data_IF_948202374410
#
_entry.id   IF_948202374410
#
_cell.length_a   1.000
_cell.length_b   1.000
_cell.length_c   1.000
_cell.angle_alpha   90.00
_cell.angle_beta   90.00
_cell.angle_gamma   90.00
#
_symmetry.space_group_name_H-M   'P 1'
#
loop_
_entity.id
_entity.type
_entity.pdbx_description
1 polymer ?
#
# COMPACT_ATOMS: atom_id res chain seq x y z
N UNK A 1 7.07 -5.85 26.38
CA UNK A 1 5.86 -5.22 26.95
C UNK A 1 5.74 -4.16 26.38
N UNK A 2 4.59 -3.40 26.03
CA UNK A 2 4.01 -2.35 25.42
C UNK A 2 4.46 -1.08 26.53
N UNK A 3 4.65 -0.06 25.99
CA UNK A 3 4.96 1.09 26.70
C UNK A 3 3.90 1.54 27.15
N UNK A 4 3.24 2.38 28.26
CA UNK A 4 2.22 2.83 28.88
C UNK A 4 1.17 3.40 27.54
N UNK A 5 2.16 4.52 26.79
CA UNK A 5 1.78 5.47 25.54
C UNK A 5 1.08 4.56 24.51
N UNK A 6 1.72 2.84 24.35
CA UNK A 6 1.47 2.35 23.22
C UNK A 6 0.00 1.76 23.62
N UNK A 7 -0.09 1.28 24.78
CA UNK A 7 -1.38 0.58 26.00
C UNK A 7 -2.47 1.53 25.60
N UNK A 8 -2.15 3.18 25.77
CA UNK A 8 -3.49 4.24 25.67
C UNK A 8 -4.01 4.06 24.41
N UNK A 9 -2.73 4.30 23.05
CA UNK A 9 -3.24 3.67 21.83
C UNK A 9 -4.19 2.61 21.26
N UNK A 10 -3.52 1.60 21.51
CA UNK A 10 -4.01 0.17 21.65
C UNK A 10 -5.86 0.53 22.43
N UNK A 11 -6.01 1.16 23.32
CA UNK A 11 -7.09 1.52 24.27
C UNK A 11 -7.86 2.29 23.46
N UNK A 12 -7.25 3.63 22.72
CA UNK A 12 -8.38 4.37 22.07
C UNK A 12 -8.46 3.65 20.83
N UNK A 13 -7.23 3.02 20.27
CA UNK A 13 -8.08 2.38 18.54
C UNK A 13 -9.22 1.22 18.53
N UNK A 14 -9.13 0.74 20.14
CA UNK A 14 -10.45 -0.38 19.91
C UNK A 14 -11.51 0.31 20.39
N UNK A 15 -11.24 1.88 21.14
CA UNK A 15 -12.68 2.51 21.68
C UNK A 15 -13.02 2.83 20.13
N UNK A 16 -12.51 3.53 18.91
CA UNK A 16 -12.67 4.16 18.13
C UNK A 16 -13.66 2.80 16.99
N UNK A 17 -13.44 1.28 17.30
CA UNK A 17 -14.09 0.80 16.53
C UNK A 17 -15.39 0.11 16.88
N UNK A 18 -15.52 0.34 18.60
CA UNK A 18 -16.66 0.59 18.42
C UNK A 18 -17.67 1.74 18.93
N UNK A 19 -17.16 2.90 18.78
CA UNK A 19 -17.91 4.17 18.72
C UNK A 19 -17.25 5.54 18.09
N UNK A 20 -18.31 6.10 17.42
CA UNK A 20 -17.73 7.54 16.66
C UNK A 20 -16.73 8.19 18.04
N UNK A 21 -15.26 9.01 16.94
CA UNK A 21 -14.41 9.84 17.86
C UNK A 21 -15.29 10.77 18.76
N UNK A 22 -16.56 11.44 18.47
CA UNK A 22 -16.69 12.17 19.30
C UNK A 22 -17.33 11.87 20.61
N UNK A 23 -18.14 10.28 20.41
CA UNK A 23 -18.36 10.02 21.98
C UNK A 23 -17.14 8.88 22.73
N UNK A 24 -15.89 8.65 21.98
CA UNK A 24 -14.59 8.76 22.83
C UNK A 24 -14.59 9.03 24.09
N UNK A 25 -14.54 8.72 25.10
CA UNK A 25 -13.96 9.62 26.44
C UNK A 25 -12.70 9.05 26.95
N UNK A 26 -11.96 10.34 27.15
CA UNK A 26 -10.60 9.93 27.68
C UNK A 26 -10.46 8.93 28.81
N UNK A 27 -11.38 8.82 29.85
CA UNK A 27 -11.39 8.31 31.09
C UNK A 27 -11.84 7.04 30.83
N UNK A 28 -12.37 6.79 29.73
CA UNK A 28 -12.84 5.30 29.60
C UNK A 28 -11.61 4.38 28.67
N UNK A 29 -10.69 5.75 28.47
CA UNK A 29 -9.48 5.28 27.14
C UNK A 29 -8.42 4.31 28.09
N UNK A 30 -8.48 5.53 29.44
CA UNK A 30 -7.43 5.23 30.31
C UNK A 30 -7.61 4.13 31.24
N UNK A 31 -8.49 3.94 31.66
CA UNK A 31 -9.55 2.69 32.21
C UNK A 31 -8.95 1.46 31.42
N UNK A 32 -9.98 1.54 30.24
CA UNK A 32 -9.36 0.48 29.40
C UNK A 32 -7.67 0.11 29.11
N UNK A 33 -6.74 0.84 29.37
CA UNK A 33 -5.10 0.46 29.38
C UNK A 33 -4.97 0.61 30.45
N UNK A 34 -5.47 0.50 31.76
CA UNK A 34 -5.01 0.14 33.13
C UNK A 34 -4.66 1.24 33.72
N UNK A 35 -4.32 2.18 33.40
CA UNK A 35 -3.66 3.74 33.77
C UNK A 35 -4.47 4.72 34.18
N UNK A 36 -3.39 5.48 34.82
CA UNK A 36 -4.82 6.67 35.17
C UNK A 36 -4.56 8.01 34.41
N UNK A 37 -6.72 8.84 34.86
CA UNK A 37 -6.79 9.57 33.47
C UNK A 37 -5.21 10.70 33.56
N UNK A 38 -4.60 10.66 34.42
CA UNK A 38 -3.52 11.73 34.90
C UNK A 38 -2.50 11.39 34.08
N UNK A 39 -1.92 10.11 34.00
CA UNK A 39 -0.92 9.90 33.31
C UNK A 39 -1.11 10.13 31.53
N UNK A 40 -2.79 9.31 31.29
CA UNK A 40 -3.52 9.97 29.81
C UNK A 40 -3.07 11.00 29.09
N UNK A 41 -3.38 12.30 30.28
CA UNK A 41 -3.54 13.55 29.98
C UNK A 41 -1.55 14.06 29.87
N UNK A 42 -1.19 13.54 30.64
CA UNK A 42 0.37 13.70 30.11
C UNK A 42 1.18 13.32 29.38
N UNK A 43 0.67 12.28 28.63
CA UNK A 43 0.95 11.57 27.51
C UNK A 43 0.59 12.42 26.76
N UNK A 44 -0.70 13.00 26.18
CA UNK A 44 -1.45 13.65 25.31
C UNK A 44 -2.08 14.94 25.35
N UNK A 45 -2.12 15.72 26.83
CA UNK A 45 -2.38 16.53 26.58
C UNK A 45 -3.95 16.90 26.66
N UNK A 46 -4.33 16.63 25.46
CA UNK A 46 -6.03 16.53 25.18
C UNK A 46 -6.57 15.70 24.52
N UNK A 47 -7.97 15.42 24.04
CA UNK A 47 -8.62 14.76 23.41
C UNK A 47 -7.86 14.81 21.78
N UNK A 48 -7.64 16.08 21.54
CA UNK A 48 -6.95 16.50 20.31
C UNK A 48 -5.47 15.98 19.92
N UNK A 49 -4.65 15.63 21.12
CA UNK A 49 -2.92 15.20 21.00
C UNK A 49 -3.48 13.94 20.93
N UNK A 50 -4.04 12.78 21.59
CA UNK A 50 -4.86 11.62 21.41
C UNK A 50 -5.06 11.17 19.82
N UNK A 51 -6.06 12.07 19.13
CA UNK A 51 -6.26 11.74 18.18
C UNK A 51 -4.72 12.00 17.14
N UNK A 52 -3.85 13.40 17.29
CA UNK A 52 -2.71 13.08 16.47
C UNK A 52 -1.83 12.58 16.90
N UNK A 53 -2.06 11.83 17.83
CA UNK A 53 -0.73 10.23 18.51
C UNK A 53 -1.19 9.27 17.52
N UNK A 54 -2.50 8.98 17.30
CA UNK A 54 -3.23 7.78 16.59
C UNK A 54 -2.79 7.77 15.32
N UNK A 55 -3.02 8.94 14.81
CA UNK A 55 -2.78 9.24 13.02
C UNK A 55 -1.06 9.00 12.56
N UNK A 56 -0.21 10.12 13.87
CA UNK A 56 0.93 9.37 13.75
C UNK A 56 1.33 8.16 13.84
N UNK A 57 0.71 7.38 14.67
CA UNK A 57 1.30 5.71 15.02
C UNK A 57 0.85 5.33 13.05
N UNK A 58 -0.41 5.56 13.22
CA UNK A 58 -0.50 4.82 11.44
C UNK A 58 0.22 5.17 10.44
N UNK A 59 0.76 6.79 10.29
CA UNK A 59 1.77 7.09 9.42
C UNK A 59 3.06 6.56 9.36
N UNK A 60 3.31 6.29 10.51
CA UNK A 60 4.86 5.33 11.11
C UNK A 60 4.43 4.28 10.93
N UNK A 61 3.86 3.31 10.98
CA UNK A 61 3.23 2.21 10.65
C UNK A 61 3.13 1.60 8.98
N UNK A 62 2.32 3.07 8.55
CA UNK A 62 2.54 2.55 6.91
C UNK A 62 3.72 2.81 6.28
N UNK A 63 4.82 4.03 6.94
CA UNK A 63 6.45 4.03 6.31
C UNK A 63 6.98 2.93 6.46
N UNK A 64 6.50 2.50 8.12
CA UNK A 64 8.03 1.50 8.04
C UNK A 64 7.60 -0.42 6.94
N UNK A 65 6.14 -0.59 6.84
CA UNK A 65 5.83 -1.29 5.79
C UNK A 65 6.12 -0.90 4.59
N UNK A 66 6.50 0.39 3.79
CA UNK A 66 6.83 0.54 2.53
C UNK A 66 8.25 0.06 2.89
N UNK A 67 8.42 0.31 3.91
CA UNK A 67 10.82 0.28 4.28
C UNK A 67 11.17 -1.09 4.38
N UNK A 68 10.02 -1.87 4.79
CA UNK A 68 9.84 -3.43 4.95
C UNK A 68 9.92 -4.46 3.37
N UNK A 69 8.67 -3.41 2.44
CA UNK A 69 8.55 -4.10 1.52
C UNK A 69 9.69 -3.80 0.12
N UNK A 70 10.60 -2.57 0.42
CA UNK A 70 11.82 -2.50 -0.60
C UNK A 70 13.02 -2.97 -0.35
N UNK A 71 12.76 -3.47 0.98
CA UNK A 71 13.76 -4.70 1.49
C UNK A 71 13.75 -5.97 1.25
N UNK A 72 12.45 -6.30 0.94
CA UNK A 72 12.37 -8.03 0.59
C UNK A 72 11.98 -8.06 -1.07
N UNK A 73 11.83 -6.90 -1.69
CA UNK A 73 11.44 -7.28 -3.34
C UNK A 73 12.71 -6.47 -4.04
N UNK A 74 13.41 -7.47 -5.44
CA UNK A 74 14.04 -6.72 -6.20
C UNK A 74 13.81 -6.04 -7.44
N UNK A 75 14.17 -5.86 -8.16
CA UNK A 75 13.93 -4.97 -9.56
C UNK A 75 13.63 -3.40 -9.54
N UNK A 76 13.29 -3.36 -10.86
CA UNK A 76 12.87 -1.85 -11.24
C UNK A 76 11.56 -1.38 -11.10
N UNK A 77 10.16 -2.76 -11.15
CA UNK A 77 9.19 -2.75 -10.93
C UNK A 77 8.22 -3.32 -9.57
N UNK A 78 8.80 -4.48 -9.65
CA UNK A 78 8.00 -5.50 -8.76
C UNK A 78 7.98 -5.03 -7.01
N UNK A 79 9.12 -4.11 -6.41
CA UNK A 79 8.98 -3.41 -4.94
C UNK A 79 7.84 -2.52 -5.75
N UNK A 80 7.43 -1.57 -6.50
CA UNK A 80 6.72 -0.63 -6.52
C UNK A 80 5.33 -1.44 -6.88
N UNK A 81 4.86 -2.25 -7.29
CA UNK A 81 3.82 -3.11 -7.62
C UNK A 81 3.61 -3.76 -5.90
N UNK A 82 4.34 -4.40 -5.04
CA UNK A 82 4.55 -5.02 -3.89
C UNK A 82 3.69 -3.54 -2.89
N UNK A 83 4.26 -2.17 -3.15
CA UNK A 83 3.70 -0.94 -2.19
C UNK A 83 2.65 -0.94 -2.62
N UNK A 84 2.06 -0.86 -3.93
CA UNK A 84 0.68 0.06 -4.38
C UNK A 84 -0.48 -1.21 -3.74
N UNK A 85 -0.21 -2.87 -4.08
CA UNK A 85 -0.80 -3.54 -3.86
C UNK A 85 -1.37 -3.44 -2.32
N UNK A 86 -0.11 -3.41 -1.49
CA UNK A 86 -0.06 -3.38 -0.15
C UNK A 86 -0.87 -1.69 0.55
N UNK A 87 -0.61 -0.87 -0.15
CA UNK A 87 -0.86 0.20 0.17
C UNK A 87 -3.13 -0.05 0.31
N UNK A 88 -2.74 -0.92 -1.04
CA UNK A 88 -4.16 -0.89 -0.91
C UNK A 88 -5.13 -1.79 0.03
N UNK A 89 -4.23 -2.82 -0.15
CA UNK A 89 -4.85 -3.86 0.94
C UNK A 89 -5.02 -3.28 2.43
N UNK A 90 -4.01 -2.26 3.02
CA UNK A 90 -3.73 -1.88 4.49
C UNK A 90 -5.15 -0.32 4.56
N UNK A 91 -5.07 -0.06 3.54
CA UNK A 91 -6.24 1.21 3.60
C UNK A 91 -7.46 0.82 3.10
N UNK A 92 -8.02 -0.28 2.85
CA UNK A 92 -9.02 -1.03 3.54
C UNK A 92 -9.33 -1.80 4.15
N UNK A 93 -8.40 -1.86 4.85
CA UNK A 93 -8.65 -2.45 6.73
C UNK A 93 -8.48 -2.16 7.92
N UNK A 94 -7.53 -0.32 7.43
CA UNK A 94 -7.09 0.53 8.77
C UNK A 94 -8.18 1.95 8.02
N UNK A 95 -9.53 2.23 9.18
CA UNK A 95 -10.08 3.58 8.48
C UNK A 95 -8.90 4.88 8.65
N UNK A 96 -8.55 4.75 9.36
CA UNK A 96 -7.68 5.64 9.95
C UNK A 96 -6.30 6.34 8.90
N UNK A 97 -5.75 4.82 8.27
CA UNK A 97 -4.62 5.33 7.30
C UNK A 97 -5.33 5.16 5.85
N UNK A 98 -6.61 5.14 5.81
CA UNK A 98 -7.50 5.23 4.13
C UNK A 98 -7.42 6.82 4.77
N UNK A 99 -8.08 7.42 6.18
CA UNK A 99 -8.04 9.17 5.96
C UNK A 99 -6.95 9.55 5.63
N UNK A 100 -6.07 9.37 6.53
CA UNK A 100 -4.90 9.62 6.53
C UNK A 100 -4.44 9.95 4.59
N UNK A 101 -4.07 8.67 3.90
CA UNK A 101 -3.57 8.69 2.52
C UNK A 101 -4.36 9.21 1.82
N UNK A 102 -5.64 9.99 2.19
CA UNK A 102 -6.66 10.52 0.74
C UNK A 102 -7.57 12.16 1.53
N UNK A 103 -6.84 12.14 2.76
CA UNK A 103 -7.43 13.18 3.20
C UNK A 103 -8.94 13.39 3.56
N UNK A 104 -10.01 12.32 3.72
CA UNK A 104 -11.25 11.66 3.37
C UNK A 104 -11.74 11.51 4.78
N UNK A 105 -11.69 12.59 5.85
CA UNK A 105 -12.12 12.23 7.34
C UNK A 105 -13.22 11.66 7.35
N UNK A 106 -13.82 11.04 7.52
CA UNK A 106 -15.76 10.83 7.69
C UNK A 106 -15.67 10.99 9.44
N UNK A 107 -17.34 11.24 9.52
CA UNK A 107 -17.79 11.78 10.91
C UNK A 107 -17.14 11.10 12.29
N UNK A 108 -17.04 10.04 12.02
CA UNK A 108 -16.57 8.72 12.72
C UNK A 108 -15.47 8.74 13.45
N UNK A 109 -14.27 9.39 12.29
CA UNK A 109 -12.93 9.48 12.53
C UNK A 109 -12.67 10.48 13.64
N UNK A 110 -11.24 10.92 14.61
CA UNK A 110 -10.73 12.20 14.40
C UNK A 110 -10.34 12.80 13.39
N UNK A 111 -10.54 14.03 13.30
CA UNK A 111 -10.53 14.56 12.44
C UNK A 111 -9.44 15.91 12.78
N UNK A 112 -7.84 15.24 12.81
CA UNK A 112 -7.02 16.13 13.30
C UNK A 112 -6.52 17.74 12.32
N UNK A 113 -6.90 18.65 13.50
CA UNK A 113 -6.60 19.95 12.64
C UNK A 113 -5.31 20.12 12.34
N UNK A 114 -4.50 20.49 11.04
CA UNK A 114 -3.59 20.87 10.89
C UNK A 114 -3.01 21.69 11.66
N UNK A 115 -1.54 21.49 12.14
CA UNK A 115 -0.71 22.25 12.64
C UNK A 115 -0.15 23.20 11.57
N UNK A 116 0.02 24.56 11.53
CA UNK A 116 0.62 25.26 11.27
C UNK A 116 1.63 24.89 10.38
N UNK A 117 1.82 25.19 9.61
CA UNK A 117 3.65 25.00 8.91
C UNK A 117 4.06 25.67 9.53
N UNK A 118 5.22 25.07 10.13
CA UNK A 118 6.39 25.86 11.23
C UNK A 118 7.00 25.00 11.69
N UNK A 119 8.47 24.81 11.06
CA UNK A 119 9.66 23.69 11.68
C UNK A 119 9.56 23.84 13.05
N UNK A 120 9.24 22.70 14.06
CA UNK A 120 9.39 22.84 15.56
C UNK A 120 11.11 23.15 15.41
N UNK A 121 11.36 23.96 16.62
CA UNK A 121 13.07 24.07 17.19
C UNK A 121 13.73 22.65 17.13
N UNK A 122 15.17 22.92 16.81
CA UNK A 122 15.68 21.56 17.08
C UNK A 122 16.08 21.10 18.64
N UNK A 123 15.32 20.31 19.65
CA UNK A 123 15.73 20.07 20.58
C UNK A 123 14.36 20.37 21.66
N UNK A 124 13.45 20.75 20.88
CA UNK A 124 12.06 20.14 21.74
C UNK A 124 11.32 18.95 22.44
N UNK A 125 10.93 19.01 23.79
CA UNK A 125 10.19 17.83 24.18
C UNK A 125 9.34 17.16 23.01
N UNK A 126 9.68 15.87 23.76
CA UNK A 126 8.51 15.02 22.79
C UNK A 126 7.09 15.15 22.64
N UNK A 127 6.61 15.82 23.35
CA UNK A 127 5.53 17.07 23.48
C UNK A 127 5.09 17.84 22.12
N UNK A 128 6.57 18.86 21.77
CA UNK A 128 6.51 19.48 20.41
C UNK A 128 6.59 19.18 19.50
N UNK A 129 6.91 18.09 19.34
CA UNK A 129 7.24 17.22 17.97
C UNK A 129 6.01 15.95 17.76
N UNK A 130 5.01 15.74 18.68
CA UNK A 130 3.87 15.39 18.48
C UNK A 130 2.85 16.68 17.98
N UNK A 131 3.42 17.86 18.52
CA UNK A 131 2.93 19.11 17.78
C UNK A 131 3.32 19.63 16.31
N UNK A 132 4.35 19.02 15.72
CA UNK A 132 4.50 19.12 14.32
C UNK A 132 2.96 18.62 13.60
N UNK A 133 3.04 18.91 13.12
CA UNK A 133 1.67 18.63 11.75
C UNK A 133 1.55 16.83 11.14
N UNK A 134 0.36 16.93 11.14
CA UNK A 134 0.17 14.96 10.84
C UNK A 134 0.44 15.54 9.24
N UNK A 135 1.05 14.59 8.60
CA UNK A 135 1.79 14.70 7.44
C UNK A 135 0.71 14.55 6.40
N UNK A 136 0.30 15.90 5.75
CA UNK A 136 -0.63 15.72 4.78
C UNK A 136 -0.55 14.62 3.40
N UNK A 137 -1.43 14.21 3.03
CA UNK A 137 -1.73 12.74 1.81
C UNK A 137 -0.34 12.99 0.94
N UNK A 138 -0.34 14.80 0.55
CA UNK A 138 0.95 14.56 -0.36
C UNK A 138 2.54 14.78 0.07
N UNK A 139 2.35 14.84 1.61
CA UNK A 139 3.65 14.66 2.32
C UNK A 139 3.83 13.41 2.42
N UNK A 140 3.05 12.50 2.54
CA UNK A 140 2.93 10.81 2.30
C UNK A 140 3.64 10.48 1.17
N UNK A 141 2.81 10.90 0.09
CA UNK A 141 2.82 10.53 -0.96
C UNK A 141 4.87 10.78 -1.51
N UNK A 142 4.96 12.00 -0.96
CA UNK A 142 6.46 12.41 -1.13
C UNK A 142 7.53 11.95 -0.23
N UNK A 143 7.37 11.33 0.94
CA UNK A 143 7.81 10.82 1.50
C UNK A 143 8.21 8.91 1.43
N UNK A 144 6.82 8.27 0.53
CA UNK A 144 7.03 7.41 0.20
C UNK A 144 8.09 7.03 -1.48
N UNK A 145 7.87 7.99 -2.14
CA UNK A 145 8.17 8.17 -3.78
C UNK A 145 10.05 8.30 -3.12
N UNK A 146 10.51 9.32 -2.58
CA UNK A 146 12.03 9.80 -1.83
C UNK A 146 12.53 8.25 -1.45
N UNK A 147 12.17 7.56 -0.30
CA UNK A 147 11.91 5.67 0.16
C UNK A 147 12.66 4.87 -1.31
N UNK A 148 11.18 4.88 -2.08
CA UNK A 148 11.71 4.10 -3.35
C UNK A 148 12.61 4.72 -3.87
N UNK A 149 12.53 5.60 -4.95
CA UNK A 149 13.79 6.23 -5.29
C UNK A 149 14.98 5.80 -4.90
N UNK A 150 15.40 5.96 -3.66
CA UNK A 150 16.39 5.89 -2.55
C UNK A 150 16.75 4.14 -2.61
N UNK A 151 15.79 3.58 -2.65
CA UNK A 151 15.80 2.01 -2.39
C UNK A 151 16.23 1.47 -3.92
N UNK A 152 15.70 2.35 -4.86
CA UNK A 152 15.90 1.61 -6.28
C UNK A 152 17.34 2.22 -6.81
N UNK A 153 18.01 3.81 -6.67
CA UNK A 153 19.53 3.90 -6.76
C UNK A 153 20.05 3.32 -6.27
N UNK A 154 20.53 2.39 -4.81
CA UNK A 154 21.07 1.63 -4.29
C UNK A 154 21.11 0.43 -4.76
N UNK A 155 20.01 0.00 -5.84
CA UNK A 155 19.94 -1.40 -6.25
C UNK A 155 20.33 -1.04 -7.76
N UNK A 156 20.54 -0.27 -8.34
CA UNK A 156 20.99 0.24 -10.47
C UNK A 156 22.45 0.13 -9.77
N UNK A 157 23.09 -0.63 -9.29
CA UNK A 157 24.27 -0.18 -9.46
C UNK A 157 25.38 -0.23 -11.12
N UNK A 158 24.91 1.13 -11.57
CA UNK A 158 25.60 1.37 -12.97
C UNK A 158 25.32 2.53 -13.57
N UNK A 159 26.20 3.32 -13.90
CA UNK A 159 26.29 4.52 -13.91
C UNK A 159 25.35 5.13 -15.44
N UNK A 160 24.11 5.43 -14.88
CA UNK A 160 23.77 6.79 -15.87
C UNK A 160 22.70 7.94 -15.37
N UNK A 161 23.37 8.59 -14.52
CA UNK A 161 22.60 8.38 -12.85
C UNK A 161 21.51 9.90 -13.11
N UNK A 162 21.80 10.49 -14.31
CA UNK A 162 20.52 11.79 -14.63
C UNK A 162 19.74 11.62 -14.65
N UNK A 163 19.57 11.38 -16.15
CA UNK A 163 18.04 11.54 -16.30
C UNK A 163 17.44 10.40 -16.01
N UNK A 164 17.73 8.87 -16.17
CA UNK A 164 17.32 7.91 -15.79
C UNK A 164 16.77 8.19 -13.94
N UNK A 165 16.91 8.93 -13.33
CA UNK A 165 16.82 9.29 -11.68
C UNK A 165 14.99 10.09 -11.95
N UNK A 166 15.34 10.92 -12.69
CA UNK A 166 14.29 11.77 -12.88
C UNK A 166 13.40 11.12 -13.48
N UNK A 167 13.12 10.05 -14.14
CA UNK A 167 12.28 9.43 -15.01
C UNK A 167 11.45 8.32 -13.71
N UNK A 168 12.61 7.60 -12.85
CA UNK A 168 11.98 6.80 -12.02
C UNK A 168 11.83 7.80 -10.71
N UNK A 169 12.00 9.00 -10.48
CA UNK A 169 11.20 9.47 -9.53
C UNK A 169 9.65 9.87 -9.74
N UNK A 170 9.65 10.32 -11.22
CA UNK A 170 8.42 9.88 -11.26
C UNK A 170 7.74 9.07 -11.52
N UNK A 171 8.39 8.04 -11.73
CA UNK A 171 7.56 6.57 -11.63
C UNK A 171 7.20 6.49 -10.34
N UNK A 172 7.72 6.52 -9.63
CA UNK A 172 7.48 6.01 -8.17
C UNK A 172 6.71 7.55 -7.35
N UNK A 173 6.32 8.24 -7.94
CA UNK A 173 5.43 9.05 -7.90
C UNK A 173 3.69 8.59 -8.08
N UNK A 174 4.13 8.47 -9.52
CA UNK A 174 3.13 8.00 -10.31
C UNK A 174 2.45 6.77 -9.46
N UNK A 175 2.91 5.69 -9.14
CA UNK A 175 2.59 4.50 -8.71
C UNK A 175 1.61 4.55 -7.09
N UNK A 176 2.08 5.38 -6.29
CA UNK A 176 2.06 5.90 -5.16
C UNK A 176 0.35 6.70 -5.65
N UNK A 177 0.56 7.62 -6.09
CA UNK A 177 -0.47 8.44 -6.46
C UNK A 177 -1.88 7.33 -7.47
N UNK A 178 -1.33 6.41 -8.08
CA UNK A 178 -2.17 5.61 -8.92
C UNK A 178 -3.14 4.30 -7.74
N UNK A 179 -2.27 3.86 -6.58
CA UNK A 179 -2.20 3.89 -5.41
C UNK A 179 -3.21 4.31 -4.57
N UNK A 180 -3.32 5.46 -4.53
CA UNK A 180 -4.30 6.61 -3.87
C UNK A 180 -5.61 6.57 -4.49
N UNK A 181 -5.74 6.67 -5.87
CA UNK A 181 -6.97 6.47 -7.20
C UNK A 181 -7.09 5.20 -6.37
N UNK A 182 -6.67 4.04 -6.43
CA UNK A 182 -7.39 2.66 -6.28
C UNK A 182 -8.01 2.70 -5.01
N UNK A 183 -7.39 3.41 -3.72
CA UNK A 183 -7.51 3.70 -2.52
C UNK A 183 -9.26 4.17 -2.84
N UNK A 184 -9.45 4.91 -3.07
CA UNK A 184 -10.69 6.18 -3.58
C UNK A 184 -11.54 5.20 -4.23
N UNK A 185 -11.27 5.05 -5.36
CA UNK A 185 -11.96 4.45 -6.91
C UNK A 185 -11.56 2.75 -6.46
N UNK A 186 -11.65 2.15 -6.42
CA UNK A 186 -11.25 0.42 -6.49
C UNK A 186 -11.41 0.13 -8.16
N UNK A 187 -10.22 -0.62 -8.04
CA UNK A 187 -10.29 -1.54 -9.66
C UNK A 187 -10.50 -3.17 -9.27
N UNK A 188 -11.53 -3.59 -9.92
CA UNK A 188 -11.67 -4.88 -10.15
C UNK A 188 -10.33 -6.05 -9.94
N UNK A 189 -9.69 -6.14 -11.19
CA UNK A 189 -8.61 -6.90 -11.45
C UNK A 189 -7.31 -6.69 -10.27
N UNK A 190 -7.52 -5.93 -9.61
CA UNK A 190 -6.11 -5.06 -8.40
C UNK A 190 -5.33 -4.14 -8.63
N UNK A 191 -4.20 -3.75 -8.07
CA UNK A 191 -3.92 -2.62 -8.87
C UNK A 191 -2.23 -2.82 -9.36
N UNK A 192 -1.91 -4.20 -9.16
CA UNK A 192 -0.90 -4.61 -9.73
C UNK A 192 -0.74 -4.34 -11.45
N UNK A 193 -1.39 -5.18 -11.98
CA UNK A 193 -1.50 -5.08 -13.55
C UNK A 193 -1.69 -3.77 -14.14
N UNK A 194 -2.77 -2.93 -13.21
CA UNK A 194 -2.44 -1.55 -14.09
C UNK A 194 -0.68 -0.58 -13.80
N UNK A 195 -0.49 -1.10 -12.28
CA UNK A 195 1.06 -0.36 -12.08
C UNK A 195 1.60 -0.51 -12.75
N UNK A 196 1.72 -2.31 -13.43
CA UNK A 196 2.76 -2.35 -14.45
C UNK A 196 3.02 -2.20 -15.83
N UNK A 197 1.40 -1.55 -15.85
CA UNK A 197 1.28 -1.38 -17.81
C UNK A 197 1.32 0.21 -17.59
N UNK A 198 1.51 0.82 -16.92
CA UNK A 198 1.92 2.30 -16.35
C UNK A 198 3.31 2.71 -16.22
N UNK A 199 3.99 1.73 -15.35
CA UNK A 199 5.24 1.76 -15.25
C UNK A 199 6.32 1.19 -16.21
N UNK A 200 5.75 0.00 -16.64
CA UNK A 200 6.36 -1.20 -17.58
C UNK A 200 6.42 -0.30 -18.77
N UNK A 201 7.31 -0.21 -20.13
CA UNK A 201 7.55 -0.08 -20.77
C UNK A 201 6.48 -0.83 -21.87
N UNK A 202 5.47 0.00 -22.64
CA UNK A 202 4.45 -0.16 -23.54
C UNK A 202 5.03 -1.52 -24.61
N UNK A 203 6.33 -1.76 -24.51
CA UNK A 203 6.97 -2.20 -25.61
C UNK A 203 7.52 -4.23 -25.59
N UNK A 204 7.13 -4.32 -24.46
CA UNK A 204 7.64 -5.95 -24.05
C UNK A 204 6.35 -6.36 -24.66
N UNK A 205 6.01 -6.31 -25.69
CA UNK A 205 5.18 -7.35 -26.12
C UNK A 205 6.02 -9.00 -26.08
N UNK A 206 5.93 -10.09 -25.26
CA UNK A 206 6.42 -10.97 -25.64
C UNK A 206 5.83 -11.77 -26.79
N UNK A 207 6.63 -11.53 -27.73
CA UNK A 207 6.19 -12.44 -28.76
C UNK A 207 5.80 -14.02 -28.58
N UNK A 208 5.10 -14.30 -29.01
CA UNK A 208 4.83 -15.78 -28.86
C UNK A 208 6.00 -16.51 -29.92
N UNK A 209 6.70 -17.14 -28.78
CA UNK A 209 7.94 -17.98 -30.30
C UNK A 209 6.56 -19.32 -31.23
N UNK A 210 5.94 -18.94 -32.27
CA UNK A 210 5.70 -19.67 -33.31
C UNK A 210 6.96 -20.33 -33.64
N UNK A 211 6.97 -21.70 -32.65
CA UNK A 211 7.69 -22.34 -33.63
C UNK A 211 7.10 -22.67 -34.80
N UNK A 212 7.36 -22.47 -36.05
CA UNK A 212 6.98 -22.91 -36.83
C UNK A 212 7.76 -24.09 -37.51
N UNK A 213 7.06 -25.27 -37.38
CA UNK A 213 7.10 -26.85 -37.57
C UNK A 213 7.26 -26.45 -38.64
N UNK A 214 8.49 -26.65 -39.66
CA UNK A 214 8.64 -26.97 -41.09
C UNK A 214 8.17 -28.47 -41.39
N UNK A 215 7.13 -28.53 -41.69
CA UNK A 215 6.89 -30.09 -42.82
C UNK A 215 7.28 -30.23 -43.66
N UNK A 216 8.40 -30.74 -43.88
CA UNK A 216 9.20 -31.38 -45.03
C UNK A 216 8.25 -32.44 -45.89
N UNK A 217 7.44 -32.00 -46.71
CA UNK A 217 6.89 -33.27 -47.48
C UNK A 217 7.65 -34.13 -47.85
N UNK A 218 7.94 -35.31 -48.68
CA UNK A 218 8.00 -36.05 -50.21
C UNK A 218 7.60 -37.19 -49.79
N UNK A 219 7.06 -37.78 -50.99
CA UNK A 219 5.95 -38.47 -51.23
C UNK A 219 5.89 -40.25 -51.68
N UNK A 220 5.22 -40.92 -51.67
CA UNK A 220 4.86 -42.35 -52.45
C UNK A 220 5.51 -43.02 -51.88
N UNK A 221 4.83 -44.38 -52.00
CA UNK A 221 3.47 -45.16 -52.38
C UNK A 221 3.36 -46.50 -51.75
N UNK A 222 2.58 -47.38 -52.59
CA UNK A 222 1.36 -47.84 -51.94
C UNK A 222 1.59 -49.33 -51.57
N UNK A 223 0.82 -49.65 -50.58
CA UNK A 223 0.71 -51.55 -50.38
C UNK A 223 -0.83 -51.85 -49.54
N UNK A 224 -1.46 -52.43 -50.25
CA UNK A 224 -3.07 -52.82 -50.49
C UNK A 224 -3.53 -53.74 -49.10
N UNK A 225 -4.62 -53.59 -49.00
CA UNK A 225 -5.27 -54.60 -48.28
C UNK A 225 -6.31 -54.21 -47.08
N UNK A 226 -7.85 -53.94 -47.62
CA UNK A 226 -8.27 -54.70 -46.69
C UNK A 226 -9.20 -54.88 -45.81
N UNK A 227 -10.20 -54.90 -44.89
CA UNK A 227 -11.72 -55.25 -46.10
C UNK A 227 -12.47 -54.93 -44.48
N UNK A 228 -13.91 -54.53 -44.90
CA UNK A 228 -14.68 -54.21 -44.00
C UNK A 228 -15.92 -54.12 -42.79
N UNK A 229 -16.47 -53.39 -42.50
CA UNK A 229 -17.46 -53.54 -41.79
C UNK A 229 -17.44 -52.54 -40.40
N UNK A 230 -18.46 -51.53 -40.62
CA UNK A 230 -19.79 -52.03 -40.06
C UNK A 230 -20.30 -51.36 -38.89
N UNK A 231 -21.26 -50.83 -38.46
CA UNK A 231 -22.02 -48.91 -37.91
C UNK A 231 -22.08 -49.73 -36.29
N UNK A 232 -22.01 -48.38 -35.83
CA UNK A 232 -22.24 -48.07 -34.72
C UNK A 232 -24.05 -48.73 -34.69
N UNK A 233 -24.94 -48.38 -33.40
CA UNK A 233 -26.07 -48.32 -33.40
C UNK A 233 -26.13 -47.25 -31.97
N UNK A 234 -26.72 -46.62 -31.68
CA UNK A 234 -27.38 -45.29 -30.61
C UNK A 234 -28.56 -46.42 -30.08
N UNK A 235 -28.89 -45.75 -28.85
CA UNK A 235 -30.21 -46.05 -28.28
C UNK A 235 -30.06 -46.63 -26.49
N UNK A 236 -30.79 -45.79 -25.95
CA UNK A 236 -31.52 -46.40 -24.50
C UNK A 236 -31.30 -46.27 -23.42
N UNK A 237 -31.85 -44.96 -22.91
CA UNK A 237 -32.53 -44.77 -21.48
C UNK A 237 -32.73 -46.00 -20.46
N UNK A 238 -32.07 -45.94 -19.46
CA UNK A 238 -33.17 -45.76 -17.99
C UNK A 238 -32.10 -45.75 -16.77
#
# INVERSE_FOLDING_TARGET
>A
MPTARESLLDAALAALAESPWPGVRMVDVAAAAGLSRQTLYNEFGSKDGLARALVRREADSYLHGVDRLLGERTGPVDPLVAIAEWTVGEARSRPLLRALLTGCWGERLPAPKPVRRGAPPAGAPAQRRADAGLPAPSDVVALVRDRSLAALERASCGGCAGEASGDLAFRCELVVRLALSCVIAPVGDGVGPLIRTAVGDPGTESTPETTVETEAGKPEEPGAGAVLSGPSPTAVDR
#
